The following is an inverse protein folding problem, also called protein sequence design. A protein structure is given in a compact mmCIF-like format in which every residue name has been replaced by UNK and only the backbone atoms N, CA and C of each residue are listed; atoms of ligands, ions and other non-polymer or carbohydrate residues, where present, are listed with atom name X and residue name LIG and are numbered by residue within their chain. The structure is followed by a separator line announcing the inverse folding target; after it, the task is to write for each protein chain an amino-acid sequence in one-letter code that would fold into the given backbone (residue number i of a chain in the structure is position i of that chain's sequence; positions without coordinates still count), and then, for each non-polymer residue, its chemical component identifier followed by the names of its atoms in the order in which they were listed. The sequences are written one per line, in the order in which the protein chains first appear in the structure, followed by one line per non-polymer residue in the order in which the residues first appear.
data_IF_322889859977
#
_entry.id   IF_322889859977
#
_cell.length_a   1.000
_cell.length_b   1.000
_cell.length_c   1.000
_cell.angle_alpha   90.00
_cell.angle_beta   90.00
_cell.angle_gamma   90.00
#
_symmetry.space_group_name_H-M   'P 1'
#
loop_
_entity.id
_entity.type
_entity.pdbx_description
1 polymer ?
#
# COMPACT_ATOMS: atom_id res chain seq x y z
N UNK A 1 4.45 11.40 -19.37
CA UNK A 1 5.36 12.88 -20.75
C UNK A 1 4.98 14.21 -19.43
N UNK A 2 3.60 13.95 -18.99
CA UNK A 2 3.50 15.92 -18.14
C UNK A 2 3.87 15.53 -17.37
N UNK A 3 4.62 14.52 -16.21
CA UNK A 3 5.11 14.25 -14.84
C UNK A 3 6.30 14.88 -15.08
N UNK A 4 6.82 14.25 -15.90
CA UNK A 4 8.39 14.64 -16.46
C UNK A 4 8.48 15.90 -16.79
N UNK A 5 7.68 16.45 -17.46
CA UNK A 5 7.73 18.41 -18.18
C UNK A 5 7.54 18.93 -16.73
N UNK A 6 7.22 18.51 -15.64
CA UNK A 6 6.81 19.24 -14.51
C UNK A 6 8.22 18.85 -13.37
N UNK A 7 8.09 17.90 -13.55
CA UNK A 7 9.60 17.42 -12.63
C UNK A 7 11.18 18.18 -13.00
N UNK A 8 11.05 18.42 -14.38
CA UNK A 8 11.96 19.09 -15.09
C UNK A 8 11.76 20.83 -15.15
N UNK A 9 10.51 21.54 -14.60
CA UNK A 9 10.40 22.92 -14.36
C UNK A 9 10.30 23.17 -15.86
N UNK A 10 9.66 22.61 -16.85
CA UNK A 10 9.07 23.07 -18.30
C UNK A 10 8.02 23.68 -18.14
N UNK A 11 6.92 22.89 -17.26
CA UNK A 11 5.87 23.44 -16.39
C UNK A 11 5.98 23.68 -15.71
N UNK A 12 4.60 24.61 -14.80
CA UNK A 12 4.30 24.42 -13.32
C UNK A 12 3.43 23.72 -12.61
N UNK A 13 2.48 22.95 -13.65
CA UNK A 13 1.84 21.88 -13.30
C UNK A 13 0.97 21.23 -14.30
N UNK A 14 0.40 19.58 -13.92
CA UNK A 14 -0.21 19.01 -14.63
C UNK A 14 -1.80 18.85 -14.44
N UNK A 15 -2.48 19.35 -16.01
CA UNK A 15 -4.07 18.87 -15.37
C UNK A 15 -4.33 17.33 -15.80
N UNK A 16 -5.03 16.75 -14.67
CA UNK A 16 -5.38 15.36 -14.80
C UNK A 16 -5.94 15.05 -13.78
N UNK A 17 -7.22 14.29 -13.73
CA UNK A 17 -7.91 13.09 -12.58
C UNK A 17 -7.08 12.08 -12.28
N UNK A 18 -6.04 11.80 -13.01
CA UNK A 18 -5.32 10.30 -12.10
C UNK A 18 -4.74 10.98 -11.81
N UNK A 19 -4.28 10.37 -10.63
CA UNK A 19 -3.73 10.17 -9.24
C UNK A 19 -2.18 9.60 -9.86
N UNK A 20 -1.52 8.79 -10.42
CA UNK A 20 -1.00 8.41 -10.87
C UNK A 20 0.34 9.06 -11.49
N UNK A 21 0.18 10.08 -11.73
CA UNK A 21 0.84 11.54 -11.80
C UNK A 21 1.95 11.31 -11.39
N UNK A 22 1.67 11.61 -9.87
CA UNK A 22 2.83 11.58 -8.73
C UNK A 22 3.78 10.67 -9.15
N UNK A 23 3.35 9.21 -9.12
CA UNK A 23 4.05 8.41 -9.26
C UNK A 23 5.39 8.59 -10.40
N UNK A 24 4.78 9.41 -11.37
CA UNK A 24 5.90 9.41 -12.42
C UNK A 24 6.74 10.84 -11.99
N UNK A 25 6.31 11.29 -11.33
CA UNK A 25 7.15 12.34 -10.47
C UNK A 25 6.61 13.88 -10.32
N UNK A 26 5.61 13.92 -10.77
CA UNK A 26 4.69 15.26 -11.01
C UNK A 26 4.82 15.95 -9.52
N UNK A 27 5.33 17.19 -9.39
CA UNK A 27 5.59 18.17 -8.55
C UNK A 27 3.88 18.87 -8.02
N UNK A 28 3.19 19.26 -8.68
CA UNK A 28 1.58 20.00 -8.63
C UNK A 28 0.80 19.15 -9.64
N UNK A 29 -0.36 19.08 -9.34
CA UNK A 29 -1.24 18.75 -10.04
C UNK A 29 -2.47 19.37 -9.69
N UNK A 30 -3.40 19.39 -10.52
CA UNK A 30 -4.52 20.21 -10.75
C UNK A 30 -5.95 18.79 -11.44
N UNK A 31 -6.62 18.85 -10.26
CA UNK A 31 -7.93 17.60 -10.51
C UNK A 31 -9.17 18.21 -10.66
N UNK A 32 -10.26 17.94 -11.16
CA UNK A 32 -11.55 17.96 -10.70
C UNK A 32 -11.83 19.61 -11.58
N UNK A 33 -11.32 19.84 -12.92
CA UNK A 33 -11.67 21.02 -13.59
C UNK A 33 -12.83 21.14 -14.08
N UNK A 34 -13.41 21.80 -14.10
CA UNK A 34 -15.02 22.33 -14.16
C UNK A 34 -14.83 23.69 -14.54
N UNK A 35 -15.21 24.06 -15.85
CA UNK A 35 -15.16 25.00 -16.28
C UNK A 35 -16.58 25.53 -16.40
N UNK A 36 -17.40 25.93 -15.00
CA UNK A 36 -19.17 26.00 -15.21
C UNK A 36 -18.76 28.02 -14.66
N UNK A 37 -19.73 28.49 -15.38
CA UNK A 37 -20.55 30.08 -15.61
C UNK A 37 -20.61 30.50 -14.33
N UNK A 38 -21.32 29.67 -13.70
CA UNK A 38 -21.75 29.96 -11.69
C UNK A 38 -20.24 29.65 -11.05
N UNK A 39 -19.45 28.70 -11.14
CA UNK A 39 -18.14 28.22 -9.90
C UNK A 39 -17.63 27.70 -10.75
N UNK A 40 -16.58 28.34 -11.61
CA UNK A 40 -15.36 27.42 -11.92
C UNK A 40 -14.38 27.38 -10.63
N UNK A 41 -14.23 25.28 -10.52
CA UNK A 41 -13.36 25.09 -9.64
C UNK A 41 -12.25 24.29 -10.40
N UNK A 42 -11.36 23.95 -9.13
CA UNK A 42 -9.45 23.54 -9.78
C UNK A 42 -9.45 22.83 -8.11
N UNK A 43 -9.19 21.72 -8.00
CA UNK A 43 -8.56 21.11 -6.71
C UNK A 43 -7.01 21.05 -7.30
N UNK A 44 -6.35 21.82 -6.43
CA UNK A 44 -4.41 21.43 -6.65
C UNK A 44 -3.96 21.18 -5.26
N UNK A 45 -3.01 19.78 -6.04
CA UNK A 45 -2.04 19.01 -5.14
C UNK A 45 -1.02 19.01 -5.47
N UNK A 46 -0.08 19.18 -4.51
CA UNK A 46 1.17 19.42 -4.24
C UNK A 46 2.21 18.40 -4.04
N UNK A 47 3.33 17.87 -4.29
CA UNK A 47 4.09 16.80 -3.35
C UNK A 47 4.61 17.44 -2.30
N UNK A 48 4.99 18.49 -1.95
CA UNK A 48 5.15 18.94 -0.63
C UNK A 48 4.42 19.37 0.53
N UNK A 49 3.23 19.32 0.18
CA UNK A 49 1.79 19.53 0.95
C UNK A 49 1.50 18.08 1.45
N UNK A 50 1.47 17.15 0.11
CA UNK A 50 1.35 15.45 0.27
C UNK A 50 1.87 14.97 1.67
N UNK A 51 3.67 15.75 1.07
CA UNK A 51 4.70 15.20 2.21
C UNK A 51 4.31 15.63 3.29
N UNK A 52 4.03 16.81 3.82
CA UNK A 52 3.99 17.43 4.99
C UNK A 52 2.50 16.92 5.51
N UNK A 53 1.69 16.59 4.99
CA UNK A 53 0.20 15.94 5.65
C UNK A 53 0.29 14.95 5.63
N UNK A 54 0.25 13.75 4.96
CA UNK A 54 0.85 12.86 4.85
C UNK A 54 1.84 12.19 5.51
N UNK A 55 2.93 12.43 5.21
CA UNK A 55 4.35 11.65 5.51
C UNK A 55 4.85 11.13 4.52
N UNK A 56 4.07 11.19 2.77
CA UNK A 56 4.32 10.47 1.95
C UNK A 56 4.96 11.10 1.10
N UNK A 57 6.26 10.84 0.48
CA UNK A 57 7.26 11.53 -0.70
C UNK A 57 6.74 10.61 -1.80
N UNK A 58 7.31 10.56 -2.74
CA UNK A 58 7.05 9.23 -4.38
C UNK A 58 7.35 8.29 -4.43
N UNK A 59 8.05 7.89 -3.04
CA UNK A 59 8.53 6.47 -2.90
C UNK A 59 7.18 5.82 -1.81
N UNK A 60 7.13 6.17 -1.28
CA UNK A 60 5.92 5.92 -0.63
C UNK A 60 4.83 5.72 -1.31
N UNK A 61 4.09 6.78 -2.12
CA UNK A 61 3.33 6.90 -2.86
C UNK A 61 3.27 5.40 -3.95
N UNK A 62 4.46 5.16 -4.62
CA UNK A 62 4.47 4.05 -5.38
C UNK A 62 4.28 3.07 -4.43
N UNK A 63 4.55 2.86 -3.26
CA UNK A 63 4.51 1.46 -2.91
C UNK A 63 3.28 1.72 -1.98
N UNK A 64 2.19 2.17 -1.79
CA UNK A 64 0.75 2.67 -1.66
C UNK A 64 0.11 2.12 -2.95
N UNK A 65 0.48 2.51 -4.31
CA UNK A 65 0.00 1.83 -5.31
C UNK A 65 -0.29 0.09 -5.58
N UNK A 66 1.47 -0.13 -5.65
CA UNK A 66 1.73 -1.47 -5.12
C UNK A 66 1.00 -2.60 -4.75
N UNK A 67 0.56 -1.77 -2.93
CA UNK A 67 -0.06 -2.06 -1.78
C UNK A 67 -1.56 -2.73 -2.50
N UNK A 68 -2.37 -1.42 -3.04
CA UNK A 68 -3.54 -0.60 -2.29
C UNK A 68 -3.89 -1.26 -4.04
N UNK A 69 -3.31 -1.38 -5.03
CA UNK A 69 -3.54 -1.43 -6.79
C UNK A 69 -3.57 0.13 -7.35
N UNK A 70 -3.11 -0.03 -8.28
CA UNK A 70 -2.88 0.84 -9.54
C UNK A 70 -3.49 0.30 -11.03
N UNK A 71 -3.23 0.99 -12.24
CA UNK A 71 -4.36 0.46 -13.32
C UNK A 71 -2.94 -0.38 -13.90
N UNK A 72 -1.49 -0.68 -13.21
CA UNK A 72 -0.82 -1.78 -13.65
C UNK A 72 -1.21 -2.61 -12.94
N UNK A 73 -1.42 -2.78 -11.46
CA UNK A 73 -1.93 -3.96 -10.86
C UNK A 73 -3.09 -3.54 -10.20
N UNK A 74 -3.98 -3.55 -10.50
CA UNK A 74 -5.65 -3.47 -10.52
C UNK A 74 -6.01 -3.72 -8.70
N UNK A 75 -5.55 -5.02 -8.76
CA UNK A 75 -6.09 -5.82 -7.15
C UNK A 75 -4.98 -5.57 -6.27
N UNK A 76 -3.99 -4.97 -6.71
CA UNK A 76 -2.84 -4.65 -5.47
C UNK A 76 -2.87 -6.08 -4.61
N UNK A 77 -2.23 -5.75 -3.28
CA UNK A 77 -1.81 -7.15 -2.45
C UNK A 77 -3.44 -7.62 -1.62
N UNK A 78 -3.77 -8.80 -1.91
CA UNK A 78 -4.83 -8.99 -1.29
C UNK A 78 -5.24 -8.99 -0.02
N UNK A 79 -6.36 -8.18 0.75
CA UNK A 79 -6.26 -7.85 2.12
C UNK A 79 -5.80 -6.84 3.03
N UNK A 80 -4.84 -5.98 1.82
CA UNK A 80 -4.59 -4.81 1.95
C UNK A 80 -5.64 -3.60 2.11
N UNK A 81 -5.77 -3.25 3.01
CA UNK A 81 -6.40 -2.11 2.87
C UNK A 81 -5.74 -0.79 3.19
N UNK A 82 -6.39 0.45 2.57
CA UNK A 82 -5.58 1.77 2.63
C UNK A 82 -4.98 2.06 4.58
N UNK A 83 -5.40 1.61 5.19
CA UNK A 83 -5.29 1.75 6.59
C UNK A 83 -3.89 0.94 7.05
N UNK A 84 -4.19 -0.07 6.45
CA UNK A 84 -2.99 -1.38 6.64
C UNK A 84 -1.27 -0.76 5.85
N UNK A 85 -1.75 -0.10 4.69
CA UNK A 85 -0.64 0.36 3.65
C UNK A 85 -0.70 1.65 4.52
N UNK A 86 -0.69 2.45 5.27
CA UNK A 86 -0.33 3.64 5.82
C UNK A 86 0.45 3.34 6.81
N UNK A 87 0.23 2.59 7.47
CA UNK A 87 0.42 1.62 8.43
C UNK A 87 2.07 0.91 8.43
N UNK A 88 1.99 0.36 7.42
CA UNK A 88 2.98 -0.27 6.79
C UNK A 88 4.38 0.90 6.35
N UNK A 89 3.50 1.83 5.92
CA UNK A 89 4.83 3.05 5.33
C UNK A 89 5.09 3.77 6.68
N UNK A 90 4.53 4.06 7.34
CA UNK A 90 4.63 4.81 8.65
C UNK A 90 5.48 3.85 9.36
N UNK A 91 5.89 2.22 9.47
CA UNK A 91 6.44 1.98 9.99
C UNK A 91 8.15 1.31 9.64
N UNK A 92 8.05 1.87 8.01
CA UNK A 92 9.29 1.74 7.55
C UNK A 92 10.52 2.57 7.59
N UNK A 93 9.71 4.01 8.59
CA UNK A 93 10.84 4.87 8.76
C UNK A 93 11.49 5.68 7.93
N UNK A 94 11.87 5.58 6.86
CA UNK A 94 13.24 5.82 5.76
C UNK A 94 13.18 5.15 4.94
N UNK A 95 12.88 3.76 5.58
CA UNK A 95 13.56 2.69 4.17
C UNK A 95 12.14 2.43 3.10
N UNK A 96 12.51 2.66 1.79
CA UNK A 96 11.56 2.52 0.73
C UNK A 96 11.25 0.95 0.82
N UNK A 97 9.51 0.72 -0.02
CA UNK A 97 8.98 0.04 0.11
C UNK A 97 9.91 -0.95 -0.94
N UNK A 98 9.96 -0.57 -2.07
CA UNK A 98 11.07 -1.00 -2.62
C UNK A 98 12.09 -2.20 -2.32
N UNK A 99 13.19 -1.49 -1.79
CA UNK A 99 14.46 -2.15 -0.80
C UNK A 99 13.61 -2.85 0.25
N UNK A 100 12.65 -3.05 0.44
CA UNK A 100 12.37 -3.60 1.91
C UNK A 100 11.58 -5.27 0.93
N UNK A 101 11.06 -5.41 -0.46
CA UNK A 101 11.05 -6.07 -1.23
C UNK A 101 11.96 -6.45 -1.88
N UNK A 102 13.28 -5.95 -2.43
CA UNK A 102 13.95 -6.98 -2.75
C UNK A 102 15.03 -7.63 -1.35
N UNK A 103 14.98 -6.94 -0.40
CA UNK A 103 15.86 -7.81 0.99
C UNK A 103 15.05 -9.10 0.88
N UNK A 104 13.67 -8.94 1.08
CA UNK A 104 12.86 -10.11 1.25
C UNK A 104 13.19 -10.99 0.01
N UNK A 105 13.08 -11.01 -1.21
CA UNK A 105 13.33 -11.56 -2.33
C UNK A 105 14.71 -12.34 -1.97
N UNK A 106 15.82 -11.69 -1.17
CA UNK A 106 17.11 -11.81 -1.22
C UNK A 106 17.40 -12.99 0.29
N UNK A 107 16.24 -13.06 0.68
CA UNK A 107 16.37 -13.65 2.11
C UNK A 107 15.46 -15.03 1.64
N UNK A 108 14.72 -14.70 0.97
CA UNK A 108 13.85 -15.94 0.27
C UNK A 108 14.76 -16.74 -0.88
N UNK A 109 15.54 -16.15 -1.52
CA UNK A 109 16.65 -17.20 -2.35
C UNK A 109 17.64 -17.66 -1.53
N UNK A 110 18.12 -17.33 -0.59
CA UNK A 110 18.89 -18.27 0.62
C UNK A 110 18.19 -18.98 1.50
N UNK A 111 17.35 -18.91 1.48
CA UNK A 111 16.13 -19.88 1.90
C UNK A 111 15.41 -20.73 1.06
N UNK A 112 16.38 -21.79 0.42
CA UNK A 112 15.28 -22.89 -0.34
C UNK A 112 14.34 -23.69 0.83
N UNK A 113 13.62 -23.47 1.49
CA UNK A 113 12.95 -24.04 2.47
C UNK A 113 11.57 -23.64 1.76
N UNK A 114 10.35 -24.26 1.82
CA UNK A 114 9.54 -24.44 1.64
C UNK A 114 8.57 -23.44 1.92
N UNK A 115 7.54 -23.00 1.61
CA UNK A 115 6.87 -21.37 1.95
C UNK A 115 6.62 -21.75 3.18
N UNK A 116 6.81 -21.08 4.03
CA UNK A 116 6.49 -21.28 5.44
C UNK A 116 4.68 -21.27 5.67
N UNK A 117 4.35 -22.10 5.35
CA UNK A 117 2.81 -22.55 5.74
C UNK A 117 2.48 -22.51 6.93
N UNK A 118 1.69 -20.20 7.75
CA UNK A 118 1.14 -20.63 8.46
C UNK A 118 -0.28 -21.90 9.01
N UNK A 119 0.74 -22.93 9.42
CA UNK A 119 -0.67 -23.98 9.48
C UNK A 119 -1.63 -23.03 10.31
N UNK A 120 -2.59 -22.45 9.78
CA UNK A 120 -3.66 -22.55 10.80
C UNK A 120 -4.01 -23.41 12.10
N UNK A 121 -3.76 -23.15 13.09
CA UNK A 121 -4.28 -24.02 14.28
C UNK A 121 -5.89 -24.09 14.31
N UNK A 122 -6.01 -24.91 14.35
CA UNK A 122 -7.69 -25.31 14.62
C UNK A 122 -7.72 -25.02 16.18
N UNK A 123 -8.53 -24.06 16.61
CA UNK A 123 -8.65 -24.21 18.07
C UNK A 123 -10.38 -24.66 18.18
N UNK A 124 -10.36 -25.66 19.40
CA UNK A 124 -11.70 -25.60 20.44
C UNK A 124 -12.47 -24.67 20.72
N UNK A 125 -13.78 -24.98 20.04
CA UNK A 125 -14.95 -24.16 20.54
C UNK A 125 -15.13 -24.03 22.36
N UNK A 126 -15.15 -25.10 22.65
CA UNK A 126 -14.92 -25.27 24.05
C UNK A 126 -14.34 -24.35 25.39
N UNK A 127 -13.15 -25.00 25.13
CA UNK A 127 -11.95 -24.50 25.29
C UNK A 127 -10.81 -23.40 24.99
N UNK A 128 -10.75 -23.09 23.55
CA UNK A 128 -10.40 -22.41 23.32
C UNK A 128 -8.71 -23.09 22.93
N UNK A 129 -7.98 -23.83 23.65
CA UNK A 129 -7.12 -24.34 23.09
C UNK A 129 -6.72 -25.19 21.63
N UNK A 130 -6.02 -25.14 21.27
CA UNK A 130 -5.48 -25.82 19.72
C UNK A 130 -5.89 -27.43 19.79
N UNK A 131 -6.95 -27.82 19.32
CA UNK A 131 -7.60 -28.60 19.04
C UNK A 131 -9.08 -28.64 18.30
N UNK A 132 -9.79 -29.60 18.19
CA UNK A 132 -10.99 -29.91 17.31
C UNK A 132 -11.89 -30.10 18.26
N UNK A 133 -13.38 -29.52 18.60
CA UNK A 133 -14.13 -29.85 19.53
C UNK A 133 -14.82 -30.98 19.96
N UNK A 134 -14.75 -32.17 18.38
CA UNK A 134 -14.72 -33.52 18.40
C UNK A 134 -13.68 -34.16 19.40
N UNK A 135 -12.53 -34.05 19.41
CA UNK A 135 -11.72 -34.24 20.02
C UNK A 135 -11.42 -34.01 21.43
N UNK A 136 -12.22 -32.86 22.01
CA UNK A 136 -12.74 -32.69 23.40
C UNK A 136 -13.03 -33.81 23.76
N UNK A 137 -14.16 -33.82 22.89
CA UNK A 137 -15.20 -34.72 23.85
C UNK A 137 -15.13 -35.80 24.03
N UNK A 138 -14.10 -36.66 22.95
CA UNK A 138 -13.52 -38.37 23.43
C UNK A 138 -12.40 -38.22 24.12
N UNK A 139 -11.43 -37.30 24.54
CA UNK A 139 -10.46 -37.37 25.08
C UNK A 139 -9.67 -35.74 25.62
N UNK A 140 -10.44 -34.76 25.79
CA UNK A 140 -9.60 -33.56 26.08
C UNK A 140 -8.97 -32.88 24.86
N UNK A 141 -8.45 -31.58 24.79
CA UNK A 141 -7.84 -30.86 24.55
C UNK A 141 -6.38 -31.52 25.17
N UNK A 142 -5.44 -31.14 24.32
CA UNK A 142 -4.11 -31.10 24.95
C UNK A 142 -3.61 -30.57 26.14
N UNK A 143 -4.23 -29.35 26.32
CA UNK A 143 -4.20 -28.20 27.09
C UNK A 143 -5.67 -27.96 28.56
N UNK A 144 -6.07 -28.60 28.12
CA UNK A 144 -7.62 -29.31 29.03
C UNK A 144 -7.02 -29.37 30.34
#
# INVERSE_FOLDING_TARGET
MCAYLNATGRVDGCITNDGDVFLYGAQTVYRNFAMNAKDPFLDCYTMSSIKEKLGCDRESLIGLAILLGCDYLPKGVPGVGKEQALKLIEILQGQNLLQRFEQWKEQLQYHNNPPFVVKRLIHCSECHHPGSSKEHEHSGCKFC
#
